data_IF_935106541584
#
_entry.id   IF_935106541584
#
_cell.length_a   1.000
_cell.length_b   1.000
_cell.length_c   1.000
_cell.angle_alpha   90.00
_cell.angle_beta   90.00
_cell.angle_gamma   90.00
#
_symmetry.space_group_name_H-M   'P 1'
#
loop_
_entity.id
_entity.type
_entity.pdbx_description
1 polymer ?
#
# COMPACT_ATOMS: atom_id res chain seq x y z
N UNK A 1 1.81 -0.28 -19.98
CA UNK A 1 1.33 0.25 -18.04
C UNK A 1 2.92 0.63 -17.54
N UNK A 2 2.73 2.40 -17.32
CA UNK A 2 4.05 2.71 -16.69
C UNK A 2 3.69 2.71 -15.28
N UNK A 3 4.55 2.04 -14.24
CA UNK A 3 3.91 1.74 -12.87
C UNK A 3 5.33 2.05 -12.26
N UNK A 4 4.70 3.84 -11.60
CA UNK A 4 5.77 4.06 -11.06
C UNK A 4 6.31 4.24 -9.48
N UNK A 5 7.48 3.62 -9.24
CA UNK A 5 7.43 3.20 -7.58
C UNK A 5 7.96 4.48 -7.14
N UNK A 6 6.68 5.25 -6.46
CA UNK A 6 7.27 6.11 -5.83
C UNK A 6 7.99 6.38 -4.34
N UNK A 7 9.45 6.69 -4.08
CA UNK A 7 10.08 6.64 -3.19
C UNK A 7 10.13 8.09 -2.36
N UNK A 8 10.41 7.61 -1.02
CA UNK A 8 10.28 8.95 0.06
C UNK A 8 10.46 10.49 -0.13
N UNK A 9 9.64 10.61 -1.24
CA UNK A 9 10.21 12.05 -1.57
C UNK A 9 9.03 13.37 -0.50
N UNK A 10 9.15 13.90 -0.97
CA UNK A 10 8.92 15.22 0.29
C UNK A 10 6.92 15.75 -0.10
N UNK A 11 6.76 14.97 -1.34
CA UNK A 11 5.35 15.08 -1.90
C UNK A 11 5.08 14.32 -2.70
N UNK A 12 4.24 12.96 -2.04
CA UNK A 12 3.61 12.24 -3.08
C UNK A 12 2.75 12.34 -3.94
N UNK A 13 1.62 13.04 -3.39
CA UNK A 13 1.04 14.25 -4.01
C UNK A 13 1.24 14.62 -5.91
N UNK A 14 2.70 15.50 -5.25
CA UNK A 14 3.07 16.15 -6.54
C UNK A 14 3.22 15.14 -7.96
N UNK A 15 3.99 14.33 -7.59
CA UNK A 15 4.88 12.87 -8.02
C UNK A 15 3.44 12.44 -8.47
N UNK A 16 2.05 11.85 -8.12
CA UNK A 16 1.09 11.23 -8.69
C UNK A 16 0.66 12.11 -9.73
N UNK A 17 0.17 13.60 -8.91
CA UNK A 17 -0.55 14.37 -10.24
C UNK A 17 0.56 14.26 -12.06
N UNK A 18 2.19 14.44 -11.57
CA UNK A 18 3.11 14.47 -12.69
C UNK A 18 3.16 13.40 -13.28
N UNK A 19 2.05 12.41 -12.46
CA UNK A 19 2.06 10.39 -13.70
C UNK A 19 1.16 10.61 -14.16
N UNK A 20 -0.36 11.62 -13.42
CA UNK A 20 -1.65 11.58 -14.70
C UNK A 20 -1.52 12.46 -15.46
N UNK A 21 -0.52 13.87 -15.14
CA UNK A 21 -0.23 14.38 -16.33
C UNK A 21 0.49 14.07 -17.59
N UNK A 22 1.23 13.43 -17.47
CA UNK A 22 2.00 12.13 -18.28
C UNK A 22 1.26 11.43 -18.98
N UNK A 23 0.22 10.95 -18.61
CA UNK A 23 -0.82 10.08 -19.29
C UNK A 23 -0.47 8.85 -18.56
N UNK A 24 -0.55 8.51 -17.43
CA UNK A 24 -0.39 7.38 -16.72
C UNK A 24 -2.29 6.66 -16.07
N UNK A 25 -2.50 6.01 -17.01
CA UNK A 25 -3.92 4.95 -16.57
C UNK A 25 -4.21 4.77 -15.13
N UNK A 26 -3.17 4.75 -13.88
CA UNK A 26 -3.24 4.31 -12.94
C UNK A 26 -1.71 4.10 -12.55
N UNK A 27 -2.17 4.26 -10.90
CA UNK A 27 -1.18 4.92 -9.89
C UNK A 27 -0.91 3.58 -9.15
N UNK A 28 0.15 2.65 -8.95
CA UNK A 28 0.67 1.68 -7.73
C UNK A 28 1.59 2.44 -6.85
N UNK A 29 1.31 2.41 -5.47
CA UNK A 29 2.19 2.74 -4.09
C UNK A 29 1.37 1.33 -3.11
N UNK A 30 2.70 1.81 -2.31
CA UNK A 30 4.14 2.13 -2.35
C UNK A 30 5.11 1.02 -2.62
N UNK A 31 6.03 1.07 -2.72
CA UNK A 31 7.56 0.22 -2.80
C UNK A 31 8.11 0.48 -1.30
N UNK A 32 8.62 -0.67 -0.84
CA UNK A 32 9.85 -0.32 0.36
C UNK A 32 10.16 0.37 0.47
N UNK A 33 10.18 0.74 1.92
CA UNK A 33 11.07 2.00 2.39
C UNK A 33 12.23 1.65 2.88
N UNK A 34 13.04 2.80 2.87
CA UNK A 34 14.76 2.57 2.78
C UNK A 34 14.94 2.39 4.11
N UNK A 35 15.36 1.28 4.86
CA UNK A 35 15.75 0.67 6.44
C UNK A 35 17.41 0.78 6.22
N UNK A 36 17.96 0.04 7.50
CA UNK A 36 18.95 -0.28 7.78
C UNK A 36 18.99 -1.10 9.01
N UNK A 37 20.28 -1.94 8.87
CA UNK A 37 20.38 -2.85 10.25
C UNK A 37 21.80 -2.44 10.59
N UNK A 38 22.67 -2.46 11.57
CA UNK A 38 24.24 -3.25 12.06
C UNK A 38 24.26 -4.34 13.07
N UNK A 39 25.13 -4.83 12.42
CA UNK A 39 25.62 -5.92 13.09
C UNK A 39 26.51 -5.64 13.85
N UNK A 40 26.16 -5.63 15.49
CA UNK A 40 26.67 -5.68 16.91
C UNK A 40 28.17 -6.19 17.14
N UNK A 41 28.48 -7.53 16.36
CA UNK A 41 29.73 -7.96 16.45
C UNK A 41 30.37 -7.26 15.54
N UNK A 42 30.65 -7.21 14.44
CA UNK A 42 31.31 -6.40 13.41
C UNK A 42 31.11 -5.00 13.28
N UNK A 43 30.28 -4.03 13.79
CA UNK A 43 29.89 -2.84 14.09
C UNK A 43 29.66 -2.19 12.47
N UNK A 44 29.22 -3.26 11.35
CA UNK A 44 29.10 -2.77 10.41
C UNK A 44 27.85 -2.79 10.08
N UNK A 45 27.65 -2.38 8.26
CA UNK A 45 25.96 -2.61 8.02
C UNK A 45 26.12 -4.06 7.85
N UNK A 46 24.21 -4.63 8.07
CA UNK A 46 24.17 -5.85 8.01
C UNK A 46 24.15 -6.24 6.32
N UNK A 47 23.72 -5.59 5.53
CA UNK A 47 22.83 -5.27 3.87
C UNK A 47 24.71 -4.52 3.41
N UNK A 48 25.35 -5.43 2.32
CA UNK A 48 26.57 -5.46 1.94
C UNK A 48 26.00 -4.03 0.86
N UNK A 49 25.18 -3.36 0.84
CA UNK A 49 24.31 -2.07 0.47
C UNK A 49 24.32 -0.92 1.77
N UNK A 50 24.52 -1.37 2.54
CA UNK A 50 24.53 -0.50 3.92
C UNK A 50 22.79 -0.26 3.95
N UNK A 51 21.61 -0.45 3.23
CA UNK A 51 20.84 0.17 3.45
C UNK A 51 19.90 -1.07 2.70
N UNK A 52 18.78 -1.02 2.48
CA UNK A 52 17.75 -2.15 2.00
C UNK A 52 16.19 -1.60 1.97
N UNK A 53 15.26 -2.44 1.22
CA UNK A 53 13.89 -1.67 1.31
C UNK A 53 13.21 -2.72 2.56
N UNK A 54 12.85 -1.77 3.48
CA UNK A 54 11.76 -2.25 4.34
C UNK A 54 10.70 -2.63 4.02
N UNK A 55 10.00 -3.98 4.09
CA UNK A 55 8.23 -4.13 3.31
C UNK A 55 7.77 -5.05 5.04
N UNK A 56 6.60 -5.35 4.71
CA UNK A 56 5.53 -6.29 5.91
C UNK A 56 4.98 -4.89 6.89
N UNK A 57 4.15 -5.68 7.91
CA UNK A 57 3.48 -4.86 8.50
C UNK A 57 3.55 -3.53 8.96
N UNK A 58 4.89 -3.66 9.11
CA UNK A 58 5.52 -1.85 9.55
C UNK A 58 5.30 -0.36 8.92
N UNK A 59 5.12 -1.55 7.58
CA UNK A 59 4.98 -0.16 6.39
C UNK A 59 3.60 0.25 6.41
N UNK A 60 2.74 -0.26 6.85
CA UNK A 60 0.91 -0.55 6.61
C UNK A 60 0.41 0.83 6.50
N UNK A 61 0.60 1.65 8.05
CA UNK A 61 0.36 2.89 8.22
C UNK A 61 1.06 3.97 7.36
N UNK A 62 2.29 3.90 7.03
CA UNK A 62 2.49 4.49 6.09
C UNK A 62 2.29 4.54 4.60
N UNK A 63 1.63 3.38 4.09
CA UNK A 63 0.77 3.32 2.97
C UNK A 63 -0.39 3.87 2.55
N UNK A 64 -1.53 3.34 3.89
CA UNK A 64 -2.49 4.12 4.09
C UNK A 64 -2.48 5.39 3.93
N UNK A 65 -1.77 6.70 4.92
CA UNK A 65 -1.31 7.59 4.46
C UNK A 65 -1.16 7.93 3.39
N UNK A 66 -0.29 7.61 2.48
CA UNK A 66 0.16 7.98 1.72
C UNK A 66 -0.95 7.25 -0.07
N UNK A 67 -1.16 6.39 0.28
CA UNK A 67 -2.89 6.42 -0.20
C UNK A 67 -3.82 7.29 -0.51
N UNK A 68 -4.16 7.60 0.81
CA UNK A 68 -5.32 8.55 1.22
C UNK A 68 -4.56 10.05 0.00
N UNK A 69 -3.21 10.41 0.50
CA UNK A 69 -3.02 11.78 -0.15
C UNK A 69 -2.84 11.46 -1.64
N UNK A 70 -2.42 10.60 -2.12
CA UNK A 70 -2.57 10.33 -3.80
C UNK A 70 -4.20 10.58 -4.24
N UNK A 71 -4.70 9.42 -3.65
CA UNK A 71 -6.36 9.73 -3.68
C UNK A 71 -6.90 10.91 -4.19
N UNK A 72 -6.65 12.03 -3.12
CA UNK A 72 -6.76 13.37 -3.52
C UNK A 72 -6.50 14.00 -4.00
N UNK A 73 -5.50 13.75 -4.76
CA UNK A 73 -4.20 14.73 -6.18
C UNK A 73 -4.67 14.24 -7.15
N UNK A 74 -5.17 12.99 -7.33
CA UNK A 74 -5.48 12.63 -8.85
C UNK A 74 -7.06 11.92 -9.18
N UNK A 75 -7.12 12.18 -10.27
CA UNK A 75 -8.53 11.41 -10.79
C UNK A 75 -8.48 9.61 -11.39
N UNK A 76 -7.20 9.41 -11.39
CA UNK A 76 -6.96 7.72 -12.41
C UNK A 76 -7.03 6.76 -11.23
N UNK A 77 -7.62 5.30 -11.62
CA UNK A 77 -7.17 4.58 -10.29
C UNK A 77 -5.96 4.61 -9.46
N UNK A 78 -6.03 4.21 -8.05
CA UNK A 78 -5.14 4.28 -7.60
C UNK A 78 -4.85 2.50 -6.83
N UNK A 79 -3.93 1.66 -6.98
CA UNK A 79 -3.70 0.50 -6.57
C UNK A 79 -2.78 0.63 -5.27
N UNK A 80 -3.33 0.11 -3.81
CA UNK A 80 -2.61 0.33 -2.65
C UNK A 80 -1.90 -1.15 -2.35
N UNK A 81 -0.61 -0.94 -1.84
CA UNK A 81 0.75 -1.56 -1.47
C UNK A 81 1.49 -1.50 -0.67
N UNK A 82 1.23 -2.19 0.38
CA UNK A 82 2.23 -2.09 1.52
C UNK A 82 1.76 -2.16 2.93
N UNK A 83 2.48 -3.79 3.13
CA UNK A 83 2.28 -4.19 4.38
C UNK A 83 1.28 -5.11 4.99
N UNK A 84 0.36 -4.90 3.66
CA UNK A 84 -1.37 -6.06 3.83
C UNK A 84 -0.74 -7.64 4.27
N UNK A 85 -1.75 -7.86 5.03
CA UNK A 85 -1.59 -9.15 5.91
C UNK A 85 -2.96 -9.72 5.99
N UNK A 86 -4.42 -8.68 6.14
CA UNK A 86 -5.85 -9.50 6.73
C UNK A 86 -6.01 -8.75 5.05
N UNK A 87 -8.03 -9.22 5.87
CA UNK A 87 -8.78 -8.49 4.62
C UNK A 87 -9.42 -6.99 5.20
N UNK A 88 -8.88 -6.87 6.59
CA UNK A 88 -9.16 -5.32 7.31
C UNK A 88 -8.19 -4.56 6.65
N UNK A 89 -7.04 -4.39 6.19
CA UNK A 89 -6.08 -3.81 5.54
C UNK A 89 -6.39 -3.47 3.96
N UNK A 90 -7.06 -4.62 3.27
CA UNK A 90 -7.83 -4.21 2.38
C UNK A 90 -8.60 -3.35 2.14
N UNK A 91 -9.65 -3.48 3.39
CA UNK A 91 -10.78 -2.77 3.70
C UNK A 91 -10.08 -1.24 3.86
N UNK A 92 -9.25 -1.14 5.04
CA UNK A 92 -8.52 0.09 5.08
C UNK A 92 -8.36 0.65 4.23
N UNK A 93 -7.46 -0.04 3.10
CA UNK A 93 -6.86 1.06 1.95
C UNK A 93 -7.69 1.05 1.19
N UNK A 94 -8.75 0.77 0.83
CA UNK A 94 -9.97 1.32 0.27
C UNK A 94 -10.61 2.30 0.49
N UNK A 95 -11.24 2.50 1.85
CA UNK A 95 -11.53 3.48 2.77
C UNK A 95 -10.37 4.51 2.60
N UNK A 96 -9.21 4.66 2.59
CA UNK A 96 -8.41 5.17 2.08
C UNK A 96 -8.12 5.48 0.61
N UNK A 97 -8.85 5.15 -0.08
CA UNK A 97 -9.18 5.45 -1.93
C UNK A 97 -8.93 4.79 -3.10
N UNK A 98 -7.75 3.26 -2.31
CA UNK A 98 -7.49 1.99 -3.29
C UNK A 98 -8.70 1.05 -3.71
N UNK A 99 -8.46 1.80 -5.44
CA UNK A 99 -9.31 0.63 -6.34
C UNK A 99 -9.00 -0.53 -6.16
N UNK A 100 -7.93 -0.63 -6.35
CA UNK A 100 -7.39 -2.29 -5.80
C UNK A 100 -6.24 -2.40 -4.78
N UNK A 101 -6.03 -3.60 -4.18
CA UNK A 101 -5.04 -3.90 -3.28
C UNK A 101 -4.05 -4.74 -3.83
N UNK A 102 -3.12 -5.32 -3.95
CA UNK A 102 -2.26 -5.86 -4.38
C UNK A 102 -1.48 -6.44 -2.35
N UNK A 103 -1.17 -7.82 -2.51
CA UNK A 103 -0.44 -8.07 -1.30
C UNK A 103 0.86 -8.82 -1.51
N UNK A 104 2.06 -8.22 -1.04
CA UNK A 104 3.40 -8.75 -1.78
C UNK A 104 3.88 -9.51 -0.56
N UNK A 105 4.50 -8.82 0.94
CA UNK A 105 5.06 -9.60 1.53
C UNK A 105 4.82 -10.58 2.70
N UNK A 106 3.11 -10.87 2.55
CA UNK A 106 2.85 -12.10 3.33
C UNK A 106 2.73 -12.99 2.40
N UNK A 107 2.86 -13.09 1.46
CA UNK A 107 3.16 -14.33 0.30
C UNK A 107 4.84 -14.65 0.71
N UNK A 108 5.42 -14.02 1.07
CA UNK A 108 6.81 -14.73 1.70
C UNK A 108 6.77 -15.34 2.78
N UNK A 109 5.97 -15.13 3.86
CA UNK A 109 5.59 -15.90 5.13
C UNK A 109 4.57 -16.54 5.16
N UNK A 110 3.49 -16.60 4.24
CA UNK A 110 2.38 -17.55 3.82
C UNK A 110 2.16 -17.66 2.31
N UNK A 111 2.28 -18.37 1.85
CA UNK A 111 2.04 -18.49 0.22
C UNK A 111 0.80 -18.11 0.16
N UNK A 112 0.14 -19.20 0.82
CA UNK A 112 -1.59 -18.70 0.62
C UNK A 112 -2.69 -17.44 1.49
N UNK A 113 -1.54 -16.05 1.28
CA UNK A 113 -2.06 -15.29 2.19
C UNK A 113 -2.97 -14.58 1.32
N UNK A 114 -2.82 -14.21 0.36
CA UNK A 114 -3.57 -13.74 -0.78
C UNK A 114 -5.46 -14.55 -0.70
N UNK A 115 -4.95 -16.02 -0.92
CA UNK A 115 -6.56 -16.84 -1.00
C UNK A 115 -7.18 -16.73 0.63
N UNK A 116 -6.57 -16.40 1.45
CA UNK A 116 -6.98 -16.58 3.33
C UNK A 116 -7.82 -14.72 2.77
N UNK A 117 -6.90 -14.09 3.18
CA UNK A 117 -7.47 -12.25 2.54
C UNK A 117 -8.98 -12.63 1.92
N UNK A 118 -9.17 -13.03 0.81
CA UNK A 118 -10.05 -13.00 -0.04
C UNK A 118 -11.27 -13.94 0.93
N UNK A 119 -11.09 -15.60 0.98
CA UNK A 119 -11.43 -16.45 1.54
C UNK A 119 -12.21 -15.17 3.10
N UNK A 120 -11.65 -14.41 3.48
CA UNK A 120 -11.86 -13.78 5.05
C UNK A 120 -12.89 -12.44 4.81
N UNK A 121 -12.37 -11.89 3.12
CA UNK A 121 -13.37 -10.54 2.72
C UNK A 121 -15.08 -10.95 3.44
N UNK A 122 -15.62 -11.79 2.93
CA UNK A 122 -17.15 -11.82 3.08
C UNK A 122 -17.19 -11.54 4.59
N UNK A 123 -16.53 -12.24 5.50
CA UNK A 123 -17.05 -12.10 6.90
C UNK A 123 -16.84 -10.74 7.34
N UNK A 124 -15.57 -10.10 7.15
CA UNK A 124 -15.29 -8.49 7.51
C UNK A 124 -16.13 -7.94 7.03
N UNK A 125 -16.31 -7.71 5.45
CA UNK A 125 -17.61 -6.65 5.44
C UNK A 125 -19.06 -7.48 6.24
N UNK A 126 -19.10 -7.98 6.34
CA UNK A 126 -20.16 -8.49 6.99
C UNK A 126 -20.60 -7.91 8.08
N UNK A 127 -19.15 -7.85 9.51
CA UNK A 127 -18.97 -7.31 10.48
C UNK A 127 -19.02 -5.61 10.69
N UNK A 128 -18.34 -5.11 9.25
CA UNK A 128 -18.69 -3.78 9.20
C UNK A 128 -20.00 -2.91 8.24
N UNK A 129 -21.07 -3.65 7.78
CA UNK A 129 -22.20 -3.57 7.19
C UNK A 129 -21.38 -2.43 6.05
N UNK A 130 -20.48 -3.64 5.78
CA UNK A 130 -20.43 -3.21 4.18
C UNK A 130 -21.01 -4.14 3.20
N UNK A 131 -21.28 -3.78 2.02
CA UNK A 131 -22.91 -4.41 0.59
C UNK A 131 -21.56 -4.77 0.07
N UNK A 132 -20.73 -3.64 -0.90
CA UNK A 132 -20.09 -3.65 -1.77
C UNK A 132 -18.75 -2.87 -1.75
N UNK A 133 -17.26 -3.52 -2.03
CA UNK A 133 -16.24 -2.96 -1.66
C UNK A 133 -16.31 -1.61 -2.52
N UNK A 134 -16.62 -1.57 -4.12
CA UNK A 134 -16.79 -0.22 -4.26
C UNK A 134 -17.62 0.81 -3.78
N UNK A 135 -18.20 0.77 -3.31
CA UNK A 135 -19.31 2.12 -2.15
C UNK A 135 -18.18 2.29 -1.08
N UNK A 136 -17.29 1.25 -0.61
CA UNK A 136 -16.08 2.35 0.42
C UNK A 136 -15.07 3.13 0.14
N UNK A 137 -14.37 2.78 -1.51
CA UNK A 137 -13.73 3.47 -2.07
C UNK A 137 -13.53 4.68 -1.55
N UNK A 138 -12.77 5.66 -0.79
CA UNK A 138 -12.71 6.91 -0.50
C UNK A 138 -13.41 7.33 0.57
N UNK A 139 -14.43 6.66 0.85
CA UNK A 139 -15.26 6.27 2.32
C UNK A 139 -14.91 7.50 3.45
N UNK A 140 -13.00 6.91 3.57
CA UNK A 140 -13.29 7.62 4.82
C UNK A 140 -12.81 9.50 4.31
N UNK A 141 -12.72 9.41 3.66
CA UNK A 141 -12.82 11.59 2.88
C UNK A 141 -13.93 11.74 2.98
N UNK A 142 -15.11 11.40 3.19
CA UNK A 142 -16.41 12.00 3.77
C UNK A 142 -16.81 12.44 4.55
N UNK A 143 -16.23 12.00 5.43
CA UNK A 143 -16.50 12.08 7.44
C UNK A 143 -16.65 13.39 8.18
#
# INVERSE_FOLDING_TARGET
QRQMCIRDSTSIADIARACEDAGADGISLINTVMGMRLDLKTRKPLLANSTGGMSGPAIFPLAVRMVWQVYEAVRIPVVGLGGVMSAEDVIELMLAGATAVEVGAANLVDPFACRRIVEDLPRVMQKYNINDLNDIIGGAHHG
#
